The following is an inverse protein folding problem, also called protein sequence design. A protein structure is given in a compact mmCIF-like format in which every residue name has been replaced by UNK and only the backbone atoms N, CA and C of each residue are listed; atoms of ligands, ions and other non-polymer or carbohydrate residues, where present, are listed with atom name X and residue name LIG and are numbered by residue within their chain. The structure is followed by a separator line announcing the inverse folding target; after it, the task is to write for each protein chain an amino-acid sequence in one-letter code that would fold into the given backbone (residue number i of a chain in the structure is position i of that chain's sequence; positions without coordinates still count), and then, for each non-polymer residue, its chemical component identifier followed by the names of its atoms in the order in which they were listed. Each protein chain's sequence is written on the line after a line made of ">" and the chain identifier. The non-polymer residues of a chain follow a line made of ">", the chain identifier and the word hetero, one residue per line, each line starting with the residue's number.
data_IF_090617296042
#
_entry.id   IF_090617296042
#
_cell.length_a   1.000
_cell.length_b   1.000
_cell.length_c   1.000
_cell.angle_alpha   90.00
_cell.angle_beta   90.00
_cell.angle_gamma   90.00
#
_symmetry.space_group_name_H-M   'P 1'
#
loop_
_entity.id
_entity.type
_entity.pdbx_description
1 polymer ?
#
# COMPACT_ATOMS: atom_id res chain seq x y z
N UNK A 1 -19.80 22.07 -23.22
CA UNK A 1 -19.31 23.19 -22.86
C UNK A 1 -17.40 22.10 -21.23
N UNK A 2 -16.35 22.80 -22.18
CA UNK A 2 -15.84 22.21 -21.78
C UNK A 2 -15.14 22.52 -20.24
N UNK A 3 -16.09 23.37 -19.16
CA UNK A 3 -15.72 24.07 -18.47
C UNK A 3 -15.81 22.34 -17.40
N UNK A 4 -16.81 21.74 -17.22
CA UNK A 4 -17.20 20.70 -16.45
C UNK A 4 -16.55 19.52 -16.65
N UNK A 5 -15.92 19.30 -17.66
CA UNK A 5 -14.54 17.95 -17.87
C UNK A 5 -13.41 18.95 -17.51
N UNK A 6 -13.07 19.63 -17.46
CA UNK A 6 -11.75 20.59 -17.03
C UNK A 6 -11.98 20.14 -15.54
N UNK A 7 -13.11 20.20 -14.92
CA UNK A 7 -13.15 20.39 -13.58
C UNK A 7 -12.79 18.72 -12.94
N UNK A 8 -14.03 17.93 -13.56
CA UNK A 8 -13.71 16.63 -13.14
C UNK A 8 -12.73 16.12 -13.50
N UNK A 9 -11.93 16.29 -14.50
CA UNK A 9 -10.57 15.93 -14.52
C UNK A 9 -9.55 16.71 -14.04
N UNK A 10 -9.73 17.70 -13.52
CA UNK A 10 -8.87 18.47 -12.19
C UNK A 10 -8.81 17.58 -10.85
N UNK A 11 -10.55 17.60 -10.47
CA UNK A 11 -10.62 16.23 -9.22
C UNK A 11 -9.92 14.90 -9.33
N UNK A 12 -10.30 14.40 -10.20
CA UNK A 12 -9.69 12.94 -10.46
C UNK A 12 -7.86 13.00 -10.53
N UNK A 13 -7.60 13.77 -10.96
CA UNK A 13 -5.60 14.14 -10.60
C UNK A 13 -5.54 14.44 -9.68
N UNK A 14 -6.61 15.36 -9.17
CA UNK A 14 -5.97 15.68 -7.21
C UNK A 14 -6.04 14.52 -6.31
N UNK A 15 -7.48 13.77 -6.81
CA UNK A 15 -7.38 12.52 -5.60
C UNK A 15 -7.06 11.54 -5.70
N UNK A 16 -5.83 11.56 -7.14
CA UNK A 16 -4.60 10.46 -7.31
C UNK A 16 -3.34 11.15 -6.83
N UNK A 17 -3.48 12.26 -6.82
CA UNK A 17 -2.22 12.93 -5.37
C UNK A 17 -2.16 12.74 -4.18
N UNK A 18 -3.61 12.85 -3.82
CA UNK A 18 -3.51 12.35 -2.20
C UNK A 18 -3.77 11.34 -1.93
N UNK A 19 -4.53 10.39 -2.86
CA UNK A 19 -4.27 8.36 -2.55
C UNK A 19 -2.58 8.41 -2.59
N UNK A 20 -1.70 8.82 -3.66
CA UNK A 20 -0.21 8.81 -3.45
C UNK A 20 0.12 8.58 -2.44
N UNK A 21 -0.49 10.20 -1.74
CA UNK A 21 0.46 10.46 -0.78
C UNK A 21 -0.34 9.47 0.90
N UNK A 22 -1.83 9.40 0.31
CA UNK A 22 -2.16 8.21 1.36
C UNK A 22 -1.23 7.38 1.42
N UNK A 23 -0.75 7.02 0.38
CA UNK A 23 -0.11 4.96 0.16
C UNK A 23 1.18 5.39 0.77
N UNK A 24 1.95 6.35 0.67
CA UNK A 24 3.27 6.49 1.13
C UNK A 24 3.73 6.56 2.84
N UNK A 25 2.14 7.95 3.39
CA UNK A 25 1.71 7.43 4.62
C UNK A 25 1.45 6.38 4.93
N UNK A 26 0.51 5.13 4.66
CA UNK A 26 0.31 4.20 5.12
C UNK A 26 1.71 3.61 5.22
N UNK A 27 2.52 3.13 4.01
CA UNK A 27 3.75 2.45 3.92
C UNK A 27 4.84 2.99 5.74
N UNK A 28 4.96 4.16 5.60
CA UNK A 28 5.82 4.58 6.53
C UNK A 28 5.21 4.38 7.95
N UNK A 29 3.68 4.09 8.23
CA UNK A 29 3.08 3.80 9.46
C UNK A 29 3.50 2.09 9.55
N UNK A 30 3.05 1.48 8.65
CA UNK A 30 3.05 -0.29 8.45
C UNK A 30 4.52 -0.39 8.90
N UNK A 31 5.59 0.50 8.28
CA UNK A 31 7.46 0.19 8.06
C UNK A 31 7.46 0.06 10.08
N UNK A 32 6.81 1.91 10.56
CA UNK A 32 7.55 1.70 11.46
C UNK A 32 7.02 0.94 13.00
N UNK A 33 5.51 0.39 12.66
CA UNK A 33 5.09 -0.68 13.38
C UNK A 33 5.92 -2.15 13.14
N UNK A 34 6.29 -2.59 11.67
CA UNK A 34 7.32 -3.74 11.54
C UNK A 34 8.64 -3.63 12.62
N UNK A 35 9.55 -2.72 11.92
CA UNK A 35 10.62 -2.53 12.23
C UNK A 35 10.84 -2.11 13.52
N UNK A 36 9.95 -0.83 14.52
CA UNK A 36 10.72 -0.24 15.55
C UNK A 36 9.64 -0.33 17.07
N UNK A 37 8.21 -1.53 16.23
CA UNK A 37 7.78 -1.66 17.13
C UNK A 37 6.34 -0.62 17.71
N UNK A 38 6.37 0.36 16.88
CA UNK A 38 5.27 1.53 17.24
C UNK A 38 4.24 1.23 17.36
N UNK A 39 2.97 1.31 18.15
CA UNK A 39 1.69 0.73 18.12
C UNK A 39 1.08 1.56 16.86
N UNK A 40 0.14 0.86 15.85
CA UNK A 40 -0.66 1.64 14.94
C UNK A 40 -1.73 2.63 15.97
N UNK A 41 -2.12 1.70 16.84
CA UNK A 41 -3.59 2.27 17.36
C UNK A 41 -2.58 4.12 18.19
N UNK A 42 -1.66 3.61 18.49
CA UNK A 42 -0.80 4.50 19.12
C UNK A 42 -0.63 6.34 17.87
N UNK A 43 -0.14 5.40 17.09
CA UNK A 43 -0.17 6.70 15.81
C UNK A 43 -1.13 7.42 15.25
N UNK A 44 -2.34 6.98 15.10
CA UNK A 44 -4.00 7.05 14.91
C UNK A 44 -4.22 7.85 15.60
N UNK A 45 -3.91 7.14 17.39
CA UNK A 45 -4.92 8.44 17.99
C UNK A 45 -3.98 9.70 18.33
N UNK A 46 -3.00 9.72 17.82
CA UNK A 46 -2.40 10.99 18.02
C UNK A 46 -1.39 10.64 19.00
N UNK A 47 -0.92 9.76 19.72
CA UNK A 47 -0.59 9.19 20.92
C UNK A 47 1.36 9.21 20.99
N UNK A 48 1.25 8.76 19.58
CA UNK A 48 2.74 8.58 19.08
C UNK A 48 3.11 9.10 17.85
N UNK A 49 4.26 9.78 17.41
CA UNK A 49 4.31 10.54 16.20
C UNK A 49 5.27 10.18 15.63
N UNK A 50 5.02 10.10 14.31
CA UNK A 50 6.20 9.38 13.19
C UNK A 50 6.74 10.94 12.74
N UNK A 51 8.41 10.60 12.16
CA UNK A 51 9.21 11.38 11.87
C UNK A 51 8.46 11.99 10.18
N UNK A 52 8.36 12.25 9.51
CA UNK A 52 7.67 12.39 7.85
C UNK A 52 6.05 12.35 7.85
N UNK A 53 5.11 11.91 9.12
CA UNK A 53 4.01 11.70 8.85
C UNK A 53 3.56 13.23 9.70
N UNK A 54 2.90 13.88 9.25
CA UNK A 54 2.28 15.19 9.59
C UNK A 54 0.62 14.90 9.32
N UNK A 55 0.10 14.03 8.25
CA UNK A 55 -1.15 14.35 8.62
C UNK A 55 -1.66 12.65 8.23
N UNK A 56 -2.58 11.68 8.30
CA UNK A 56 -3.14 10.98 8.39
C UNK A 56 -4.79 11.26 7.62
N UNK A 57 -4.37 11.16 7.12
CA UNK A 57 -6.03 11.60 5.85
C UNK A 57 -6.74 10.19 5.78
N UNK A 58 -8.29 10.29 5.91
CA UNK A 58 -8.99 9.21 6.16
C UNK A 58 -9.02 7.90 4.65
N UNK A 59 -8.29 8.12 3.61
CA UNK A 59 -7.82 6.84 2.84
C UNK A 59 -6.08 6.18 3.70
N UNK A 60 -6.14 7.31 4.10
CA UNK A 60 -4.55 6.41 4.52
C UNK A 60 -4.64 6.00 5.69
N UNK A 61 -5.90 5.85 6.98
CA UNK A 61 -6.25 5.36 7.51
C UNK A 61 -7.28 4.31 7.08
N UNK A 62 -7.92 4.00 6.63
CA UNK A 62 -8.71 2.87 6.14
C UNK A 62 -7.56 1.86 5.17
N UNK A 63 -6.45 2.57 4.78
CA UNK A 63 -5.62 1.37 4.34
C UNK A 63 -5.07 0.58 5.59
N UNK A 64 -4.35 1.48 6.41
CA UNK A 64 -3.72 1.18 7.77
C UNK A 64 -4.74 0.15 8.26
N UNK A 65 -5.75 0.59 8.61
CA UNK A 65 -6.46 0.09 9.46
C UNK A 65 -6.71 -1.20 8.79
N UNK A 66 -6.97 -1.62 7.43
CA UNK A 66 -8.02 -2.23 6.25
C UNK A 66 -6.69 -3.31 6.57
N UNK A 67 -5.35 -3.02 6.67
CA UNK A 67 -4.37 -4.12 6.45
C UNK A 67 -3.76 -5.12 7.67
N UNK A 68 -4.40 -4.13 8.38
CA UNK A 68 -4.18 -4.95 10.30
C UNK A 68 -5.40 -5.58 10.66
N UNK A 69 -6.40 -4.87 9.81
CA UNK A 69 -7.37 -6.15 10.65
C UNK A 69 -7.92 -7.58 9.45
N UNK A 70 -7.10 -7.27 8.12
CA UNK A 70 -7.05 -8.13 7.07
C UNK A 70 -5.71 -8.93 7.11
N UNK A 71 -4.65 -8.98 7.72
CA UNK A 71 -3.28 -9.44 7.70
C UNK A 71 -3.43 -10.67 7.36
N UNK A 72 -4.17 -11.54 8.04
CA UNK A 72 -4.15 -13.04 8.36
C UNK A 72 -4.55 -13.83 6.89
N UNK A 73 -5.49 -12.72 6.31
CA UNK A 73 -6.08 -13.07 4.76
C UNK A 73 -4.82 -12.63 3.69
N UNK A 74 -4.32 -11.42 3.69
CA UNK A 74 -3.65 -11.28 3.28
C UNK A 74 -2.05 -11.72 2.89
N UNK A 75 -1.62 -11.96 4.39
CA UNK A 75 -0.51 -12.91 4.44
C UNK A 75 -0.61 -14.29 4.18
N UNK A 76 -1.53 -15.07 3.70
CA UNK A 76 -1.96 -16.26 3.41
C UNK A 76 -1.93 -16.41 1.62
N UNK A 77 -2.39 -14.92 1.30
CA UNK A 77 -2.42 -15.01 -0.23
C UNK A 77 -0.95 -14.47 -0.54
N UNK A 78 -0.28 -13.82 -0.05
CA UNK A 78 1.27 -13.47 -0.31
C UNK A 78 2.11 -14.80 -0.23
N UNK A 79 1.77 -15.70 1.01
CA UNK A 79 2.46 -16.84 1.33
C UNK A 79 2.25 -18.16 -0.15
N UNK A 80 1.04 -17.93 -0.78
CA UNK A 80 0.61 -18.51 -1.60
C UNK A 80 1.40 -18.61 -2.84
N UNK A 81 1.77 -17.34 -3.40
CA UNK A 81 2.12 -16.45 -4.47
C UNK A 81 4.04 -16.24 -4.15
N UNK A 82 4.01 -16.09 -3.07
CA UNK A 82 6.14 -16.46 -3.00
C UNK A 82 6.67 -17.20 -2.97
N UNK A 83 6.69 -17.92 -4.14
CA UNK A 83 7.26 -19.44 -4.08
C UNK A 83 8.67 -19.42 -3.48
N UNK A 84 9.90 -18.46 -4.08
CA UNK A 84 11.08 -18.62 -3.60
C UNK A 84 11.24 -17.65 -2.23
N UNK A 85 10.22 -16.97 -1.68
CA UNK A 85 10.79 -16.25 -0.50
C UNK A 85 8.81 -16.22 0.60
N UNK A 86 9.80 -16.73 1.91
CA UNK A 86 9.36 -16.92 3.04
C UNK A 86 8.77 -14.88 3.43
N UNK A 87 7.77 -14.80 3.75
CA UNK A 87 7.07 -13.30 4.14
C UNK A 87 8.42 -12.42 5.27
N UNK A 88 8.77 -13.15 6.44
CA UNK A 88 9.65 -13.09 7.51
C UNK A 88 10.79 -13.11 7.12
N UNK A 89 11.50 -13.52 5.45
CA UNK A 89 12.51 -13.21 5.27
C UNK A 89 12.75 -12.31 4.15
N UNK A 90 11.30 -11.57 3.96
CA UNK A 90 11.10 -9.92 3.30
C UNK A 90 11.94 -9.26 3.45
N UNK A 91 12.64 -8.02 2.86
CA UNK A 91 13.14 -6.93 3.28
C UNK A 91 11.54 -6.33 3.74
N UNK A 92 11.77 -5.23 4.70
CA UNK A 92 10.53 -5.10 5.73
C UNK A 92 9.92 -3.85 4.86
N UNK A 93 10.17 -3.15 4.44
CA UNK A 93 9.92 -2.39 3.31
C UNK A 93 8.67 -2.97 2.25
N UNK A 94 9.80 -4.17 1.25
CA UNK A 94 8.61 -4.41 0.59
C UNK A 94 7.42 -5.39 1.53
N UNK A 95 7.67 -6.36 2.00
CA UNK A 95 6.89 -6.90 2.82
C UNK A 95 5.38 -6.17 2.83
N UNK A 96 5.68 -4.70 4.00
CA UNK A 96 5.12 -3.80 4.06
C UNK A 96 4.24 -3.21 3.15
N UNK A 97 4.57 -2.69 2.13
CA UNK A 97 4.40 -2.44 0.98
C UNK A 97 3.26 -3.53 -0.06
N UNK A 98 3.36 -4.73 -0.06
CA UNK A 98 2.93 -5.44 -0.83
C UNK A 98 1.90 -5.73 0.34
N UNK A 99 1.46 -6.21 1.61
CA UNK A 99 0.41 -6.17 2.35
C UNK A 99 -0.67 -4.96 2.10
N UNK A 100 -0.11 -4.18 1.90
CA UNK A 100 -1.25 -2.67 1.86
C UNK A 100 -1.46 -2.36 0.23
N UNK A 101 -0.60 -2.80 -0.24
CA UNK A 101 -1.34 -3.01 -1.82
C UNK A 101 -2.26 -4.64 -2.19
N UNK A 102 -2.14 -5.16 -1.74
CA UNK A 102 -2.86 -6.43 -1.58
C UNK A 102 -4.13 -5.81 -0.57
N UNK A 103 -4.07 -5.41 0.15
CA UNK A 103 -5.32 -5.17 0.73
C UNK A 103 -6.22 -3.68 -0.04
N UNK A 104 -5.42 -2.83 -0.49
CA UNK A 104 -6.37 -2.32 -1.43
C UNK A 104 -6.87 -3.00 -2.90
N UNK A 105 -6.53 -4.58 -3.23
CA UNK A 105 -6.42 -5.17 -4.83
C UNK A 105 -7.26 -5.92 -4.33
N UNK A 106 -8.07 -5.97 -2.96
CA UNK A 106 -9.15 -6.89 -2.38
C UNK A 106 -10.27 -5.71 -1.85
N UNK A 107 -9.87 -5.10 -1.45
CA UNK A 107 -11.24 -4.48 -0.28
C UNK A 107 -11.45 -2.99 -0.98
N UNK A 108 -10.75 -1.84 -1.81
CA UNK A 108 -10.82 -0.90 -2.47
C UNK A 108 -11.62 -0.97 -3.91
N UNK A 109 -12.81 -1.06 -3.74
CA UNK A 109 -13.52 -1.21 -5.13
C UNK A 109 -13.39 -0.33 -6.68
N UNK A 110 -13.32 1.02 -6.19
CA UNK A 110 -13.50 1.93 -7.23
C UNK A 110 -11.83 2.42 -7.81
N UNK A 111 -10.57 1.36 -7.15
CA UNK A 111 -9.55 1.91 -7.72
C UNK A 111 -8.86 0.16 -8.40
N UNK A 112 -8.73 0.95 -9.73
CA UNK A 112 -8.58 -0.49 -10.74
C UNK A 112 -7.19 -1.21 -10.23
N UNK A 113 -7.25 -2.91 -10.35
CA UNK A 113 -5.92 -3.20 -10.01
C UNK A 113 -4.63 -2.85 -10.26
N UNK A 114 -4.74 -2.53 -11.78
CA UNK A 114 -3.74 -2.01 -12.02
C UNK A 114 -3.13 -0.82 -12.04
N UNK A 115 -3.60 0.00 -11.47
CA UNK A 115 -2.85 1.03 -10.53
C UNK A 115 -2.52 1.03 -9.30
N UNK A 116 -3.26 0.23 -8.92
CA UNK A 116 -2.93 -0.69 -7.10
C UNK A 116 -1.36 -1.00 -7.63
N UNK A 117 -1.20 -1.68 -8.65
CA UNK A 117 0.10 -2.35 -8.93
C UNK A 117 1.67 -1.54 -9.30
N UNK A 118 0.92 -0.53 -10.29
CA UNK A 118 1.69 0.36 -10.75
C UNK A 118 2.22 1.79 -9.66
N UNK A 119 1.28 2.27 -8.74
CA UNK A 119 1.56 2.37 -8.07
C UNK A 119 2.64 2.13 -6.88
N UNK A 120 2.10 0.63 -6.26
CA UNK A 120 3.14 0.00 -5.48
C UNK A 120 4.75 -0.02 -6.31
N UNK A 121 4.51 -0.24 -7.19
CA UNK A 121 5.54 -0.02 -7.89
C UNK A 121 6.64 1.34 -8.02
N UNK A 122 6.04 2.00 -7.85
CA UNK A 122 6.58 3.48 -7.81
C UNK A 122 7.16 3.58 -6.11
N UNK A 123 6.42 3.44 -5.48
CA UNK A 123 6.51 3.20 -3.64
C UNK A 123 8.16 2.21 -3.88
N UNK A 124 8.10 1.04 -4.54
CA UNK A 124 9.52 0.41 -4.27
C UNK A 124 10.57 0.80 -5.12
N UNK A 125 10.06 1.84 -6.09
CA UNK A 125 11.17 2.54 -6.43
C UNK A 125 12.25 3.24 -5.35
N UNK A 126 11.40 4.13 -4.65
CA UNK A 126 11.43 4.67 -3.78
C UNK A 126 11.86 4.38 -2.74
N UNK A 127 11.53 3.28 -2.13
CA UNK A 127 11.67 2.72 -0.92
C UNK A 127 12.10 1.06 -0.59
N UNK A 128 11.80 0.60 -1.73
CA UNK A 128 12.63 -0.88 -1.66
C UNK A 128 13.65 -1.43 -0.91
N UNK A 129 13.33 -2.37 -0.60
CA UNK A 129 15.03 -2.75 0.29
C UNK A 129 16.35 -3.30 -0.44
N UNK A 130 16.53 -3.35 -2.04
CA UNK A 130 17.37 -3.28 -3.02
C UNK A 130 16.86 -2.83 -4.16
N UNK A 131 17.86 -2.71 -5.06
CA UNK A 131 17.38 -1.84 -6.26
C UNK A 131 16.63 -2.93 -7.63
N UNK A 132 15.88 -3.96 -7.43
CA UNK A 132 14.88 -5.02 -7.93
C UNK A 132 14.01 -5.04 -7.08
N UNK A 133 13.86 -4.52 -6.18
CA UNK A 133 12.76 -4.43 -5.13
C UNK A 133 11.38 -4.20 -6.29
N UNK A 134 10.90 -3.24 -6.98
CA UNK A 134 10.34 -2.65 -7.69
C UNK A 134 9.82 -4.19 -8.92
N UNK A 135 10.79 -4.81 -8.82
CA UNK A 135 10.64 -6.33 -10.27
C UNK A 135 9.81 -7.04 -9.49
N UNK A 136 10.37 -7.38 -8.64
CA UNK A 136 9.65 -8.33 -7.28
C UNK A 136 8.47 -8.10 -7.12
N UNK A 137 8.25 -6.45 -6.16
CA UNK A 137 6.66 -6.25 -6.23
C UNK A 137 5.95 -6.56 -7.11
N UNK A 138 6.33 -5.94 -8.44
CA UNK A 138 5.78 -6.03 -9.93
C UNK A 138 4.87 -7.57 -9.80
N UNK A 139 6.29 -8.37 -10.03
CA UNK A 139 5.83 -10.05 -9.98
C UNK A 139 5.05 -10.61 -8.82
N UNK A 140 4.99 -10.72 -8.00
CA UNK A 140 4.36 -10.86 -7.22
C UNK A 140 2.79 -10.50 -7.35
N UNK A 141 3.00 -9.07 -7.17
CA UNK A 141 1.46 -8.35 -7.44
C UNK A 141 0.61 -8.79 -8.92
N UNK A 142 1.42 -9.14 -9.42
CA UNK A 142 1.09 -9.56 -11.18
C UNK A 142 0.03 -10.83 -10.45
N UNK A 143 1.02 -12.00 -10.20
CA UNK A 143 0.25 -13.51 -9.48
C UNK A 143 -1.04 -13.11 -8.74
N UNK A 144 -0.91 -12.45 -7.81
CA UNK A 144 -2.34 -12.20 -7.15
C UNK A 144 -3.50 -11.62 -8.34
N UNK A 145 -3.06 -10.46 -8.89
CA UNK A 145 -3.92 -9.94 -10.11
C UNK A 145 -4.71 -11.14 -10.50
N UNK A 146 -3.81 -12.08 -11.06
CA UNK A 146 -4.08 -13.12 -11.64
C UNK A 146 -5.05 -14.10 -10.85
N UNK A 147 -5.16 -14.33 -9.85
CA UNK A 147 -5.42 -15.11 -8.70
C UNK A 147 -6.95 -14.03 -8.43
N UNK A 148 -7.66 -13.13 -8.59
CA UNK A 148 -8.73 -12.15 -8.00
C UNK A 148 -9.21 -11.85 -9.75
N UNK A 149 -8.34 -11.88 -11.14
CA UNK A 149 -9.38 -12.03 -12.08
C UNK A 149 -9.64 -13.13 -12.54
N UNK A 150 -9.18 -13.63 -12.06
CA UNK A 150 -9.96 -15.07 -12.35
C UNK A 150 -9.53 -15.86 -13.17
#
# INVERSE_FOLDING_TARGET
>A
MASGQIVYNMRVMADGKLRRKSRKTCLQVLYSNDVVGVKIEDVLSGKATLPHVTEIDDYARGLIEGTQKNLKEIDAKLADVSENWALDRMPSTDRCLLRQTVYEMLHVEDVPISVSINEAVELAKEFGGDDDSHKFVNGVLGKIAKEIEG
#
